data_IF_811418103983
#
_entry.id   IF_811418103983
#
_cell.length_a   1.000
_cell.length_b   1.000
_cell.length_c   1.000
_cell.angle_alpha   90.00
_cell.angle_beta   90.00
_cell.angle_gamma   90.00
#
_symmetry.space_group_name_H-M   'P 1'
#
loop_
_entity.id
_entity.type
_entity.pdbx_description
1 polymer ?
#
# COMPACT_ATOMS: atom_id res chain seq x y z
N UNK A 1 25.47 -5.40 18.81
CA UNK A 1 24.42 -5.25 18.34
C UNK A 1 23.70 -5.66 16.60
N UNK A 2 24.43 -5.25 15.84
CA UNK A 2 23.88 -5.54 14.34
C UNK A 2 23.65 -6.87 14.12
N UNK A 3 24.46 -8.03 15.03
CA UNK A 3 24.12 -9.46 14.92
C UNK A 3 22.80 -10.21 15.47
N UNK A 4 22.22 -9.10 16.88
CA UNK A 4 21.18 -9.80 17.27
C UNK A 4 20.02 -9.24 16.62
N UNK A 5 20.14 -8.16 15.58
CA UNK A 5 18.90 -7.31 14.99
C UNK A 5 18.68 -8.80 13.70
N UNK A 6 19.51 -8.35 13.17
CA UNK A 6 19.67 -9.87 11.75
C UNK A 6 19.31 -11.18 12.35
N UNK A 7 19.53 -11.49 13.14
CA UNK A 7 18.80 -13.15 13.70
C UNK A 7 17.41 -12.60 14.04
N UNK A 8 16.89 -11.67 14.54
CA UNK A 8 15.71 -11.35 15.11
C UNK A 8 14.82 -10.93 13.69
N UNK A 9 15.37 -10.38 12.69
CA UNK A 9 14.36 -10.48 11.55
C UNK A 9 14.32 -11.91 10.75
N UNK A 10 15.76 -12.74 10.92
CA UNK A 10 15.31 -13.93 10.53
C UNK A 10 14.31 -15.02 10.81
N UNK A 11 13.94 -14.80 12.30
CA UNK A 11 13.17 -15.10 13.28
C UNK A 11 11.94 -15.27 12.68
N UNK A 12 11.52 -13.47 12.20
CA UNK A 12 9.94 -13.35 12.06
C UNK A 12 9.82 -13.42 10.69
N UNK A 13 10.81 -13.60 9.33
CA UNK A 13 10.55 -13.87 8.00
C UNK A 13 10.32 -15.55 8.41
N UNK A 14 10.45 -16.48 9.23
CA UNK A 14 10.62 -17.48 9.21
C UNK A 14 8.88 -17.82 9.48
N UNK A 15 8.60 -17.17 10.67
CA UNK A 15 7.62 -17.55 11.23
C UNK A 15 5.55 -16.77 10.43
N UNK A 16 6.15 -15.63 9.35
CA UNK A 16 5.19 -15.58 8.55
C UNK A 16 4.94 -16.67 7.50
N UNK A 17 5.28 -17.82 7.11
CA UNK A 17 4.78 -18.33 6.32
C UNK A 17 3.94 -19.67 7.56
N UNK A 18 2.75 -18.70 7.39
CA UNK A 18 1.69 -19.64 7.94
C UNK A 18 1.12 -20.20 6.76
N UNK A 19 0.77 -21.79 7.66
CA UNK A 19 0.45 -22.70 5.83
C UNK A 19 -1.25 -21.57 5.21
N UNK A 20 -1.89 -21.41 4.48
CA UNK A 20 -2.69 -20.92 3.80
C UNK A 20 -3.55 -22.29 3.92
N UNK A 21 -4.68 -22.00 4.49
CA UNK A 21 -6.00 -23.32 4.91
C UNK A 21 -5.94 -23.90 3.07
N UNK A 22 -6.48 -24.71 3.29
CA UNK A 22 -6.63 -25.76 1.97
C UNK A 22 -8.63 -25.06 1.26
N UNK A 23 -8.75 -23.64 1.28
CA UNK A 23 -9.70 -23.15 1.23
C UNK A 23 -10.68 -23.77 0.03
N UNK A 24 -10.00 -24.16 -0.79
CA UNK A 24 -10.67 -24.54 -2.32
C UNK A 24 -10.99 -25.93 -1.97
N UNK A 25 -10.46 -26.80 -1.58
CA UNK A 25 -10.93 -28.27 -1.16
C UNK A 25 -12.31 -28.25 -0.18
N UNK A 26 -12.38 -27.40 1.01
CA UNK A 26 -13.92 -26.98 1.76
C UNK A 26 -14.33 -26.31 0.63
N UNK A 27 -14.42 -25.74 0.03
CA UNK A 27 -15.36 -24.90 -1.12
C UNK A 27 -16.27 -25.97 -2.12
N UNK A 28 -15.27 -26.86 -2.58
CA UNK A 28 -16.12 -28.30 -3.14
C UNK A 28 -17.13 -28.98 -3.11
N UNK A 29 -17.14 -29.07 -1.64
CA UNK A 29 -17.81 -30.15 -0.58
C UNK A 29 -18.99 -29.54 -0.51
N UNK A 30 -19.20 -28.36 0.14
CA UNK A 30 -20.22 -27.63 0.61
C UNK A 30 -20.31 -25.99 0.33
N UNK A 31 -19.81 -25.85 -0.83
CA UNK A 31 -19.95 -24.24 -1.25
C UNK A 31 -20.59 -23.98 -2.36
N UNK A 32 -21.84 -24.92 -2.71
CA UNK A 32 -22.09 -24.53 -4.35
C UNK A 32 -23.69 -25.29 -4.10
N UNK A 33 -23.94 -25.33 -2.96
CA UNK A 33 -25.78 -26.21 -2.34
C UNK A 33 -26.30 -25.32 -2.14
N UNK A 34 -25.51 -24.11 -1.15
CA UNK A 34 -25.48 -23.42 -0.22
C UNK A 34 -26.62 -22.02 -0.73
N UNK A 35 -27.46 -21.42 -0.22
CA UNK A 35 -27.86 -20.23 -0.35
C UNK A 35 -26.56 -19.46 -0.46
N UNK A 36 -26.11 -18.57 -1.53
CA UNK A 36 -25.29 -17.40 -0.82
C UNK A 36 -25.96 -16.19 -0.41
N UNK A 37 -25.31 -15.40 0.55
CA UNK A 37 -26.31 -14.78 1.37
C UNK A 37 -27.01 -13.52 0.65
N UNK A 38 -27.85 -13.02 0.84
CA UNK A 38 -28.15 -11.55 0.07
C UNK A 38 -27.31 -10.65 0.52
N UNK A 39 -26.36 -9.95 -0.84
CA UNK A 39 -25.91 -8.99 0.16
C UNK A 39 -26.57 -7.56 0.48
N UNK A 40 -25.93 -7.25 1.12
CA UNK A 40 -26.55 -6.10 1.64
C UNK A 40 -26.39 -4.69 1.08
N UNK A 41 -27.82 -3.70 0.56
CA UNK A 41 -27.77 -2.50 0.27
C UNK A 41 -26.08 -2.20 -0.27
N UNK A 42 -25.68 -1.62 -0.95
CA UNK A 42 -23.96 -0.87 -0.16
C UNK A 42 -24.23 0.92 -0.20
N UNK A 43 -25.88 1.36 -0.66
CA UNK A 43 -26.31 2.78 0.00
C UNK A 43 -25.37 3.37 0.93
N UNK A 44 -25.71 2.25 1.84
CA UNK A 44 -25.80 2.58 3.88
C UNK A 44 -24.27 2.59 3.98
N UNK A 45 -23.43 1.83 3.08
CA UNK A 45 -21.79 1.66 3.08
C UNK A 45 -20.99 3.25 2.14
N UNK A 46 -21.81 3.22 1.12
CA UNK A 46 -21.65 4.64 0.24
C UNK A 46 -21.87 6.17 1.30
N UNK A 47 -23.27 5.89 1.60
CA UNK A 47 -23.78 7.40 1.56
C UNK A 47 -23.65 7.40 3.52
N UNK A 48 -22.96 6.99 4.22
CA UNK A 48 -22.09 7.12 5.37
C UNK A 48 -20.71 8.01 5.69
N UNK A 49 -20.03 8.22 4.15
CA UNK A 49 -18.91 9.09 4.27
C UNK A 49 -18.88 10.43 4.20
N UNK A 50 -19.12 11.52 5.04
CA UNK A 50 -19.01 12.31 4.65
C UNK A 50 -17.91 12.93 3.75
N UNK A 51 -18.66 13.65 2.63
CA UNK A 51 -17.60 14.11 1.66
C UNK A 51 -16.75 14.97 2.37
N UNK A 52 -15.27 15.11 2.15
CA UNK A 52 -14.59 16.14 2.32
C UNK A 52 -14.74 17.17 2.32
N UNK A 53 -15.28 18.00 3.17
CA UNK A 53 -15.49 19.02 3.09
C UNK A 53 -14.23 20.29 3.76
N UNK A 54 -14.10 21.33 3.03
CA UNK A 54 -13.06 22.44 3.67
C UNK A 54 -13.74 23.15 4.42
N UNK A 55 -12.37 23.40 5.75
CA UNK A 55 -13.02 24.24 6.96
C UNK A 55 -11.98 25.08 6.73
N UNK A 56 -12.38 26.31 8.13
CA UNK A 56 -11.47 27.32 7.77
C UNK A 56 -9.87 27.37 7.86
N UNK A 57 -9.83 25.96 8.62
CA UNK A 57 -8.18 25.62 8.87
C UNK A 57 -7.37 24.94 7.42
N UNK A 58 -8.66 24.26 6.57
CA UNK A 58 -7.85 22.96 5.49
C UNK A 58 -7.40 23.86 4.81
N UNK A 59 -7.64 25.32 4.69
CA UNK A 59 -6.21 25.93 3.12
C UNK A 59 -4.14 26.23 4.20
N UNK A 60 -4.72 26.03 5.34
CA UNK A 60 -3.32 26.17 6.55
C UNK A 60 -2.82 25.22 6.11
N UNK A 61 -3.74 23.56 6.58
CA UNK A 61 -3.18 22.59 6.49
C UNK A 61 -2.85 22.16 4.90
N UNK A 62 -3.65 22.62 4.13
CA UNK A 62 -2.78 21.96 2.93
C UNK A 62 -0.95 22.95 2.37
N UNK A 63 -1.18 24.11 2.89
CA UNK A 63 0.01 25.02 2.88
C UNK A 63 1.21 23.64 3.76
N UNK A 64 0.69 23.80 5.01
CA UNK A 64 1.79 23.04 5.61
C UNK A 64 2.56 21.54 5.47
N UNK A 65 1.31 20.64 4.70
CA UNK A 65 1.50 19.22 4.28
C UNK A 65 2.25 19.61 3.13
N UNK A 66 2.08 20.72 1.80
CA UNK A 66 2.78 21.18 0.79
C UNK A 66 4.20 21.53 1.30
N UNK A 67 4.78 21.87 1.98
CA UNK A 67 5.99 22.14 2.60
C UNK A 67 6.39 20.89 3.15
N UNK A 68 6.28 20.13 4.28
CA UNK A 68 6.31 18.90 4.77
C UNK A 68 6.71 18.04 3.48
N UNK A 69 6.41 18.25 2.38
CA UNK A 69 6.25 16.79 1.06
C UNK A 69 7.26 17.55 -0.03
N UNK A 70 7.49 19.41 0.36
CA UNK A 70 8.84 19.80 -1.08
C UNK A 70 10.09 19.36 0.09
N UNK A 71 9.86 19.29 1.44
CA UNK A 71 11.20 19.38 2.50
C UNK A 71 11.51 17.66 2.32
N UNK A 72 10.71 16.84 2.54
CA UNK A 72 10.77 15.32 2.06
C UNK A 72 11.24 15.20 0.77
N UNK A 73 11.16 15.98 -0.12
CA UNK A 73 11.37 15.38 -1.80
C UNK A 73 12.83 16.24 -1.68
N UNK A 74 13.34 17.06 -1.21
CA UNK A 74 14.49 17.96 -1.11
C UNK A 74 15.51 16.72 -0.46
N UNK A 75 15.36 15.89 0.56
CA UNK A 75 15.55 14.90 1.37
C UNK A 75 15.91 13.69 0.30
N UNK A 76 14.94 13.05 0.03
CA UNK A 76 14.59 11.89 -1.27
C UNK A 76 15.77 12.45 -1.88
N UNK A 77 16.07 13.63 -2.69
CA UNK A 77 16.40 13.90 -3.91
C UNK A 77 18.13 13.64 -3.90
N UNK A 78 18.48 14.68 -2.51
CA UNK A 78 19.64 14.13 -2.08
C UNK A 78 20.38 12.52 -1.81
N UNK A 79 19.36 11.77 -1.56
CA UNK A 79 20.05 10.47 -1.25
C UNK A 79 19.93 9.54 -2.74
N UNK A 80 21.52 9.70 -2.56
CA UNK A 80 21.32 8.72 -4.19
C UNK A 80 21.50 7.14 -3.67
N UNK A 81 20.04 6.54 -4.00
CA UNK A 81 19.32 5.30 -3.86
C UNK A 81 19.39 4.27 -5.35
N UNK A 82 19.82 4.80 -6.16
CA UNK A 82 20.26 4.58 -7.43
C UNK A 82 21.33 4.73 -8.31
N UNK A 83 22.16 4.09 -9.19
CA UNK A 83 23.36 4.25 -9.18
C UNK A 83 22.95 5.46 -10.93
N UNK A 84 23.79 6.39 -11.74
CA UNK A 84 23.24 6.67 -12.65
C UNK A 84 23.04 5.90 -14.17
N UNK A 85 23.84 4.45 -13.68
CA UNK A 85 23.30 3.67 -14.78
C UNK A 85 22.17 3.00 -14.70
N UNK A 86 21.66 2.73 -13.20
CA UNK A 86 19.83 2.04 -12.84
C UNK A 86 19.06 3.57 -13.00
N UNK A 87 19.07 4.73 -12.74
CA UNK A 87 18.53 5.67 -13.44
C UNK A 87 18.50 5.97 -14.57
N UNK A 88 19.26 6.11 -15.70
CA UNK A 88 19.38 5.80 -17.18
C UNK A 88 18.61 4.59 -17.85
N UNK A 89 18.18 3.76 -17.03
CA UNK A 89 17.53 2.73 -17.72
C UNK A 89 15.96 2.72 -17.39
N UNK A 90 15.99 3.06 -16.23
CA UNK A 90 14.22 3.39 -15.53
C UNK A 90 13.53 4.57 -16.69
N UNK A 91 14.66 5.70 -17.32
CA UNK A 91 14.44 6.32 -17.56
C UNK A 91 14.21 6.39 -19.14
N UNK A 92 15.18 5.17 -19.82
CA UNK A 92 14.53 4.84 -20.91
C UNK A 92 12.91 4.16 -21.33
N UNK A 93 13.01 3.60 -19.84
CA UNK A 93 11.78 2.74 -20.19
C UNK A 93 10.51 3.39 -19.98
N UNK A 94 10.62 4.10 -19.17
CA UNK A 94 9.30 5.26 -19.12
C UNK A 94 9.37 6.08 -19.90
N UNK A 95 10.12 6.45 -20.82
CA UNK A 95 9.99 7.13 -22.19
C UNK A 95 9.68 6.62 -23.08
N UNK A 96 9.72 5.12 -23.06
CA UNK A 96 9.33 3.36 -24.07
C UNK A 96 8.07 3.29 -24.15
N UNK A 97 7.32 3.27 -22.46
CA UNK A 97 6.09 2.49 -22.36
C UNK A 97 4.89 3.46 -22.13
N UNK A 98 5.33 4.98 -21.69
CA UNK A 98 4.67 5.86 -21.24
C UNK A 98 4.16 6.61 -21.95
N UNK A 99 3.57 5.97 -23.03
CA UNK A 99 2.63 6.97 -23.88
C UNK A 99 1.34 6.04 -23.79
#
# INVERSE_FOLDING_TARGET
MKRIVATGLIAITCASCTQFPEVDTAMNTRGYDTVFPTLAPTDDVIGTQQAPRLDDDSAAALIRRAAWLRQRAAQLRGQNVLSSTERARLQSAVTQHGG
#
